data_IF_171373192833
#
_entry.id   IF_171373192833
#
_cell.length_a   1.000
_cell.length_b   1.000
_cell.length_c   1.000
_cell.angle_alpha   90.00
_cell.angle_beta   90.00
_cell.angle_gamma   90.00
#
_symmetry.space_group_name_H-M   'P 1'
#
loop_
_entity.id
_entity.type
_entity.pdbx_description
1 polymer ?
#
# COMPACT_ATOMS: atom_id res chain seq x y z
N UNK A 1 -27.56 24.87 1.69
CA UNK A 1 -26.17 25.45 1.10
C UNK A 1 -25.09 24.15 1.19
N UNK A 2 -25.22 23.16 0.29
CA UNK A 2 -24.14 22.66 0.92
C UNK A 2 -23.15 22.94 0.42
N UNK A 3 -21.99 22.94 1.23
CA UNK A 3 -20.79 23.52 1.15
C UNK A 3 -19.96 22.84 -0.10
N UNK A 4 -19.60 23.11 -1.34
CA UNK A 4 -18.82 22.37 -1.93
C UNK A 4 -17.40 22.09 -1.24
N UNK A 5 -16.74 21.01 -0.45
CA UNK A 5 -16.17 20.70 -0.13
C UNK A 5 -15.19 20.25 -1.46
N UNK A 6 -14.24 20.78 -1.56
CA UNK A 6 -13.15 20.72 -2.64
C UNK A 6 -13.21 19.44 -3.09
N UNK A 7 -13.23 18.76 -4.26
CA UNK A 7 -12.96 17.31 -4.58
C UNK A 7 -11.57 16.75 -3.71
N UNK A 8 -11.94 16.07 -2.99
CA UNK A 8 -10.73 15.31 -2.15
C UNK A 8 -10.61 14.30 -2.96
N UNK A 9 -9.29 13.65 -3.80
CA UNK A 9 -8.91 13.00 -3.93
C UNK A 9 -8.48 11.77 -2.85
N UNK A 10 -9.38 11.27 -2.32
CA UNK A 10 -9.17 10.29 -1.04
C UNK A 10 -7.99 9.39 -1.47
N UNK A 11 -7.83 8.84 -2.23
CA UNK A 11 -6.54 7.94 -2.97
C UNK A 11 -5.64 8.50 -2.30
N UNK A 12 -4.82 9.49 -2.33
CA UNK A 12 -3.72 10.13 -1.48
C UNK A 12 -3.38 10.02 -0.16
N UNK A 13 -4.82 10.11 0.57
CA UNK A 13 -4.93 9.34 1.75
C UNK A 13 -4.81 8.44 3.09
N UNK A 14 -5.00 6.86 1.20
CA UNK A 14 -5.26 5.62 1.59
C UNK A 14 -3.67 4.77 1.88
N UNK A 15 -3.55 3.81 2.87
CA UNK A 15 -2.30 2.95 2.42
C UNK A 15 -2.92 1.99 2.13
N UNK A 16 -2.63 1.41 1.17
CA UNK A 16 -3.12 -0.07 0.65
C UNK A 16 -2.17 -1.48 1.92
N UNK A 17 -2.98 -1.76 2.68
CA UNK A 17 -2.29 -2.70 3.34
C UNK A 17 -2.53 -3.98 3.05
N UNK A 18 -1.60 -4.80 3.13
CA UNK A 18 -1.18 -6.58 2.75
C UNK A 18 -0.89 -7.06 4.14
N UNK A 19 -1.66 -7.09 5.16
CA UNK A 19 -1.37 -7.04 6.66
C UNK A 19 -1.70 -8.76 6.74
N UNK A 20 -1.14 -9.52 5.55
CA UNK A 20 -2.30 -11.09 6.06
C UNK A 20 -0.70 -11.64 6.58
N UNK A 21 -0.28 -12.64 7.84
CA UNK A 21 0.57 -13.21 7.35
C UNK A 21 0.60 -14.80 6.65
N UNK A 22 -0.71 -14.94 5.89
CA UNK A 22 -0.12 -16.20 4.76
C UNK A 22 0.01 -15.93 3.45
N UNK A 23 -0.12 -14.53 2.89
CA UNK A 23 0.03 -13.48 1.74
C UNK A 23 0.81 -13.96 0.72
N UNK A 24 0.62 -14.22 0.10
CA UNK A 24 1.52 -15.20 -1.31
C UNK A 24 2.61 -14.04 -1.94
N UNK A 25 3.51 -14.33 -2.65
CA UNK A 25 4.31 -13.39 -3.63
C UNK A 25 3.46 -12.91 -4.38
N UNK A 26 2.40 -13.50 -5.29
CA UNK A 26 1.55 -13.10 -5.97
C UNK A 26 0.52 -11.79 -5.63
N UNK A 27 -0.05 -12.00 -4.13
CA UNK A 27 -0.86 -11.11 -3.57
C UNK A 27 0.00 -9.99 -3.60
N UNK A 28 1.43 -9.77 -2.86
CA UNK A 28 2.15 -8.77 -3.28
C UNK A 28 1.96 -8.54 -4.26
N UNK A 29 2.78 -8.80 -5.43
CA UNK A 29 2.29 -8.52 -6.86
C UNK A 29 1.04 -7.83 -7.07
N UNK A 30 0.26 -8.00 -7.07
CA UNK A 30 -1.32 -7.55 -7.11
C UNK A 30 -1.18 -6.63 -6.51
N UNK A 31 -1.45 -6.64 -5.13
CA UNK A 31 -1.59 -5.17 -4.00
C UNK A 31 -0.57 -3.76 -5.01
N UNK A 32 0.48 -3.90 -5.26
CA UNK A 32 1.62 -3.49 -5.75
C UNK A 32 1.03 -2.44 -6.98
N UNK A 33 0.33 -2.97 -8.07
CA UNK A 33 -0.50 -3.06 -9.31
C UNK A 33 -1.56 -2.28 -8.92
N UNK A 34 -2.02 -2.74 -7.99
CA UNK A 34 -3.67 -1.90 -7.47
C UNK A 34 -3.64 -0.58 -7.06
N UNK A 35 -2.49 -0.68 -6.19
CA UNK A 35 -1.68 0.60 -5.56
C UNK A 35 -1.15 1.59 -6.36
N UNK A 36 -0.61 1.32 -7.52
CA UNK A 36 -0.30 2.06 -8.76
C UNK A 36 -1.81 2.29 -9.25
N UNK A 37 -2.42 1.29 -9.70
CA UNK A 37 -3.16 1.96 -10.48
C UNK A 37 -4.44 2.92 -10.07
N UNK A 38 -4.88 2.82 -8.43
CA UNK A 38 -5.45 4.25 -7.81
C UNK A 38 -4.62 4.98 -7.11
N UNK A 39 -3.44 5.16 -7.56
CA UNK A 39 -2.80 5.91 -7.08
C UNK A 39 -2.78 6.57 -5.07
N UNK A 40 -2.54 5.10 -4.73
CA UNK A 40 -2.15 5.09 -3.55
C UNK A 40 -0.77 5.54 -2.89
N UNK A 41 -0.65 5.90 -1.75
CA UNK A 41 0.81 6.80 -1.61
C UNK A 41 1.57 5.76 -0.98
N UNK A 42 1.20 4.59 -0.51
CA UNK A 42 1.82 2.98 -0.33
C UNK A 42 1.20 2.26 -0.09
N UNK A 43 1.75 0.85 -0.32
CA UNK A 43 1.53 -0.41 -0.27
C UNK A 43 1.94 -0.88 1.58
N UNK A 44 1.06 -0.92 2.46
CA UNK A 44 2.10 -1.47 3.70
C UNK A 44 1.85 -3.17 3.69
N UNK A 45 2.88 -3.79 3.87
CA UNK A 45 3.31 -5.19 4.06
C UNK A 45 3.99 -5.83 5.14
N UNK A 46 3.80 -6.93 5.52
CA UNK A 46 4.54 -7.84 6.82
C UNK A 46 6.63 -7.66 6.06
N UNK A 47 6.74 -7.28 6.96
CA UNK A 47 8.68 -7.12 6.57
C UNK A 47 9.21 -8.18 5.86
N UNK A 48 9.08 -9.68 5.62
CA UNK A 48 8.79 -10.33 4.77
C UNK A 48 8.89 -10.06 3.42
N UNK A 49 7.75 -9.57 3.07
CA UNK A 49 7.42 -8.91 2.11
C UNK A 49 7.98 -7.79 1.15
N UNK A 50 8.86 -6.56 2.19
CA UNK A 50 9.42 -5.95 1.70
C UNK A 50 10.64 -5.78 0.90
N UNK A 51 11.03 -6.68 0.60
CA UNK A 51 12.30 -6.78 -0.72
C UNK A 51 11.66 -6.89 -2.23
N UNK A 52 10.40 -7.58 -1.98
CA UNK A 52 9.82 -8.16 -3.37
C UNK A 52 8.96 -7.03 -3.36
N UNK A 53 8.23 -6.08 -2.56
CA UNK A 53 7.35 -5.00 -3.03
C UNK A 53 8.17 -3.79 -3.31
N UNK A 54 9.53 -3.67 -2.86
CA UNK A 54 10.32 -2.25 -3.03
C UNK A 54 10.93 -3.04 -4.87
N UNK A 55 10.97 -4.23 -4.91
CA UNK A 55 11.22 -4.56 -6.35
C UNK A 55 10.58 -4.37 -7.43
N UNK A 56 9.40 -3.98 -7.31
CA UNK A 56 8.40 -4.20 -7.58
C UNK A 56 7.70 -2.72 -8.11
N UNK A 57 8.07 -1.77 -6.89
CA UNK A 57 7.57 -0.55 -6.68
C UNK A 57 8.73 0.55 -7.39
N UNK A 58 9.96 -0.35 -7.85
CA UNK A 58 10.96 0.64 -8.17
C UNK A 58 10.93 1.54 -9.22
N UNK A 59 10.74 3.09 -8.76
CA UNK A 59 11.04 4.06 -9.66
C UNK A 59 9.31 4.09 -10.01
N UNK A 60 8.71 3.87 -9.11
CA UNK A 60 7.36 3.76 -8.79
C UNK A 60 6.97 5.40 -8.26
N UNK A 61 5.19 5.71 -8.17
CA UNK A 61 4.97 6.87 -7.13
C UNK A 61 4.62 6.13 -5.83
N UNK A 62 4.14 5.32 -5.82
CA UNK A 62 3.34 4.57 -4.26
C UNK A 62 5.01 3.87 -3.88
N UNK A 63 4.88 4.27 -2.70
CA UNK A 63 6.34 3.46 -1.57
C UNK A 63 5.61 2.37 -0.88
N UNK A 64 6.91 1.64 -0.41
CA UNK A 64 6.58 0.35 0.62
C UNK A 64 6.83 1.26 2.27
N UNK A 65 5.53 0.75 2.64
CA UNK A 65 5.53 0.87 3.92
C UNK A 65 5.70 -0.57 4.81
N UNK A 66 5.93 -1.18 6.24
CA UNK A 66 5.93 -1.63 7.13
C UNK A 66 6.01 -1.82 8.12
N UNK A 67 5.15 -2.78 9.04
CA UNK A 67 4.78 -2.93 10.36
C UNK A 67 5.91 -3.31 11.33
N UNK A 68 6.09 -3.38 12.26
CA UNK A 68 7.11 -3.90 13.79
C UNK A 68 6.74 -3.88 15.12
N UNK A 69 6.69 -4.89 15.43
CA UNK A 69 6.16 -5.61 16.72
C UNK A 69 4.69 -5.69 16.47
N UNK A 70 4.02 -5.96 15.17
CA UNK A 70 2.74 -6.46 15.06
C UNK A 70 2.41 -8.13 14.99
N UNK A 71 1.60 -8.52 15.30
CA UNK A 71 0.30 -7.39 15.95
C UNK A 71 0.32 -7.30 17.20
N UNK A 72 1.13 -7.28 18.35
CA UNK A 72 0.96 -7.84 19.42
C UNK A 72 1.97 -6.51 20.65
N UNK A 73 2.58 -6.08 19.80
CA UNK A 73 3.02 -4.53 20.73
C UNK A 73 4.59 -5.47 20.83
#
# INVERSE_FOLDING_TARGET
MAEAYAEIDLAEFIDHALLDPVATPNQVAQFCAEAEQFGFPTVCVYPCHVRQAVDLLLHKRTQVCTVIGFPTG
#
